data_IF_932011780109
#
_entry.id   IF_932011780109
#
_cell.length_a   1.000
_cell.length_b   1.000
_cell.length_c   1.000
_cell.angle_alpha   90.00
_cell.angle_beta   90.00
_cell.angle_gamma   90.00
#
_symmetry.space_group_name_H-M   'P 1'
#
loop_
_entity.id
_entity.type
_entity.pdbx_description
1 polymer ?
#
# COMPACT_ATOMS: atom_id res chain seq x y z
N UNK A 1 -7.15 24.02 -2.35
CA UNK A 1 -7.33 25.51 -3.53
C UNK A 1 -8.48 25.16 -4.20
N UNK A 2 -9.01 26.72 -4.20
CA UNK A 2 -10.48 27.08 -4.95
C UNK A 2 -10.16 27.23 -6.12
N UNK A 3 -10.51 26.85 -7.10
CA UNK A 3 -10.25 26.60 -8.55
C UNK A 3 -12.20 26.83 -8.69
N UNK A 4 -12.45 27.51 -10.28
CA UNK A 4 -13.23 27.72 -10.88
C UNK A 4 -13.11 27.09 -12.35
N UNK A 5 -14.09 25.42 -12.22
CA UNK A 5 -13.51 24.32 -13.27
C UNK A 5 -15.15 24.25 -14.03
N UNK A 6 -15.51 24.31 -15.23
CA UNK A 6 -16.47 23.81 -15.69
C UNK A 6 -16.26 22.13 -15.89
N UNK A 7 -17.86 21.36 -15.26
CA UNK A 7 -18.53 20.33 -15.23
C UNK A 7 -19.38 19.96 -16.14
N UNK A 8 -19.17 18.71 -16.75
CA UNK A 8 -20.70 18.05 -17.23
C UNK A 8 -21.88 17.74 -15.97
N UNK A 9 -23.25 19.04 -16.01
CA UNK A 9 -24.48 18.59 -15.54
C UNK A 9 -24.80 17.35 -14.88
N UNK A 10 -24.92 16.75 -16.01
CA UNK A 10 -25.18 15.08 -16.16
C UNK A 10 -24.38 14.42 -14.95
N UNK A 11 -23.05 13.95 -15.07
CA UNK A 11 -21.79 13.81 -14.29
C UNK A 11 -22.04 13.93 -12.93
N UNK A 12 -22.20 15.12 -12.50
CA UNK A 12 -22.31 16.00 -11.07
C UNK A 12 -23.09 15.19 -10.56
N UNK A 13 -24.80 15.39 -11.68
CA UNK A 13 -26.09 14.66 -11.00
C UNK A 13 -25.69 12.74 -10.48
N UNK A 14 -25.15 12.40 -11.60
CA UNK A 14 -24.73 10.67 -11.27
C UNK A 14 -23.99 10.73 -9.88
N UNK A 15 -22.56 11.78 -10.06
CA UNK A 15 -22.09 11.41 -8.70
C UNK A 15 -22.90 12.08 -7.12
N UNK A 16 -23.44 12.58 -7.64
CA UNK A 16 -24.26 12.93 -6.26
C UNK A 16 -25.92 12.14 -5.95
N UNK A 17 -25.92 11.60 -7.19
CA UNK A 17 -26.81 10.45 -6.68
C UNK A 17 -26.87 8.99 -6.49
N UNK A 18 -25.42 8.67 -6.57
CA UNK A 18 -24.38 7.55 -6.42
C UNK A 18 -23.77 7.48 -5.09
N UNK A 19 -22.90 8.91 -4.77
CA UNK A 19 -22.43 8.69 -3.77
C UNK A 19 -23.16 9.53 -2.69
N UNK A 20 -22.50 9.45 -1.70
CA UNK A 20 -23.01 9.75 -0.50
C UNK A 20 -22.60 11.20 0.51
N UNK A 21 -22.66 12.24 -0.81
CA UNK A 21 -22.39 13.40 -0.62
C UNK A 21 -22.99 15.04 -0.51
N UNK A 22 -22.09 15.46 0.66
CA UNK A 22 -23.12 16.50 0.82
C UNK A 22 -23.25 17.74 0.12
N UNK A 23 -21.68 18.08 -0.43
CA UNK A 23 -21.57 19.11 -1.36
C UNK A 23 -20.85 18.77 -2.75
N UNK A 24 -21.08 19.51 -3.84
CA UNK A 24 -20.32 19.23 -5.06
C UNK A 24 -18.77 19.17 -4.68
N UNK A 25 -18.45 20.10 -4.03
CA UNK A 25 -16.80 20.18 -3.54
C UNK A 25 -16.86 18.64 -3.09
N UNK A 26 -17.33 18.24 -2.24
CA UNK A 26 -17.10 16.82 -1.60
C UNK A 26 -16.65 15.87 -2.44
N UNK A 27 -17.88 15.36 -3.22
CA UNK A 27 -17.75 14.77 -4.23
C UNK A 27 -16.93 14.78 -5.50
N UNK A 28 -16.31 16.23 -5.98
CA UNK A 28 -15.07 16.33 -7.00
C UNK A 28 -13.98 16.42 -5.70
N UNK A 29 -13.68 16.19 -4.18
CA UNK A 29 -12.43 15.96 -3.66
C UNK A 29 -12.01 14.53 -3.65
N UNK A 30 -13.56 13.69 -2.99
CA UNK A 30 -13.46 12.44 -3.28
C UNK A 30 -13.42 11.52 -4.75
N UNK A 31 -13.67 12.11 -5.53
CA UNK A 31 -13.27 11.76 -6.61
C UNK A 31 -11.60 11.67 -7.18
N UNK A 32 -11.12 12.98 -6.83
CA UNK A 32 -9.62 12.99 -6.95
C UNK A 32 -9.00 11.78 -5.88
N UNK A 33 -9.43 11.92 -5.10
CA UNK A 33 -9.05 11.09 -4.04
C UNK A 33 -8.54 9.37 -4.05
N UNK A 34 -9.76 8.98 -5.26
CA UNK A 34 -10.02 8.01 -5.99
C UNK A 34 -8.46 7.67 -6.98
N UNK A 35 -8.86 8.77 -7.52
CA UNK A 35 -7.84 8.85 -8.52
C UNK A 35 -6.76 8.40 -8.27
N UNK A 36 -6.05 9.28 -6.95
CA UNK A 36 -4.60 8.92 -6.61
C UNK A 36 -4.93 7.40 -5.88
N UNK A 37 -5.50 6.77 -5.18
CA UNK A 37 -5.34 5.58 -4.67
C UNK A 37 -5.38 4.12 -6.16
N UNK A 38 -6.32 4.59 -6.91
CA UNK A 38 -6.07 3.71 -8.60
C UNK A 38 -4.60 3.62 -9.05
N UNK A 39 -3.85 4.84 -9.18
CA UNK A 39 -2.44 4.70 -9.64
C UNK A 39 -1.74 3.58 -8.66
N UNK A 40 -1.53 3.28 -7.29
CA UNK A 40 -0.99 2.66 -6.42
C UNK A 40 -1.56 1.21 -6.72
N UNK A 41 -3.28 0.95 -6.68
CA UNK A 41 -3.09 -0.05 -7.59
C UNK A 41 -2.95 -0.95 -8.88
N UNK A 42 -2.82 -0.07 -10.02
CA UNK A 42 -2.83 0.26 -11.05
C UNK A 42 -0.87 -1.18 -10.82
N UNK A 43 0.12 -0.35 -9.90
CA UNK A 43 1.01 -0.52 -9.35
C UNK A 43 1.20 -2.17 -8.96
N UNK A 44 0.64 -2.51 -8.28
CA UNK A 44 0.53 -3.30 -7.39
C UNK A 44 -0.21 -4.69 -8.41
N UNK A 45 -0.77 -4.13 -9.42
CA UNK A 45 -1.38 -5.17 -10.49
C UNK A 45 -0.22 -5.21 -11.18
N UNK A 46 0.84 -4.20 -11.41
CA UNK A 46 1.78 -4.47 -12.76
C UNK A 46 3.06 -5.65 -11.94
N UNK A 47 2.81 -5.43 -10.53
CA UNK A 47 3.67 -6.78 -9.75
C UNK A 47 2.76 -8.02 -9.90
N UNK A 48 1.27 -8.36 -9.98
CA UNK A 48 1.02 -9.45 -10.03
C UNK A 48 1.60 -10.30 -11.29
N UNK A 49 1.94 -11.64 -10.78
CA UNK A 49 2.78 -12.92 -11.31
C UNK A 49 4.56 -12.42 -11.76
N UNK A 50 4.95 -11.25 -11.17
CA UNK A 50 6.42 -11.01 -10.73
C UNK A 50 6.56 -11.79 -9.74
N UNK A 51 6.27 -11.61 -8.20
CA UNK A 51 6.15 -11.75 -7.03
C UNK A 51 6.38 -13.84 -7.19
N UNK A 52 7.87 -14.01 -6.45
CA UNK A 52 7.96 -15.40 -6.68
C UNK A 52 7.38 -15.94 -4.96
N UNK A 53 6.79 -16.37 -4.89
CA UNK A 53 5.99 -17.10 -3.52
C UNK A 53 6.69 -18.69 -3.47
N UNK A 54 8.14 -18.59 -2.29
CA UNK A 54 8.23 -19.51 -1.84
C UNK A 54 7.42 -20.37 -0.81
N UNK A 55 6.86 -21.11 -1.10
CA UNK A 55 5.90 -21.81 -0.20
C UNK A 55 6.51 -23.70 0.25
N UNK A 56 7.91 -23.91 0.34
CA UNK A 56 8.09 -25.06 0.45
C UNK A 56 9.13 -24.86 1.67
N UNK A 57 8.60 -26.42 2.35
CA UNK A 57 9.11 -26.79 3.66
C UNK A 57 10.49 -25.85 3.77
N UNK A 58 11.46 -25.94 3.37
CA UNK A 58 12.96 -25.84 3.04
C UNK A 58 12.74 -23.46 3.37
N UNK A 59 11.86 -23.45 2.66
CA UNK A 59 12.03 -21.94 2.76
C UNK A 59 10.98 -21.51 4.12
N UNK A 60 10.17 -21.75 4.54
CA UNK A 60 9.31 -21.79 5.56
C UNK A 60 10.69 -22.30 6.99
N UNK A 61 11.61 -23.18 6.88
CA UNK A 61 12.47 -23.49 7.81
C UNK A 61 13.63 -22.96 7.79
N UNK A 62 14.04 -22.25 6.72
CA UNK A 62 15.28 -20.72 6.52
C UNK A 62 14.48 -19.58 7.42
N UNK A 63 13.28 -19.11 6.72
CA UNK A 63 12.95 -18.07 7.53
C UNK A 63 12.46 -18.15 8.68
N UNK A 64 12.12 -18.98 9.12
CA UNK A 64 12.12 -19.56 11.28
C UNK A 64 13.29 -19.34 11.54
N UNK A 65 14.23 -19.80 11.23
CA UNK A 65 15.65 -19.73 11.66
C UNK A 65 16.39 -18.68 11.48
N UNK A 66 16.02 -17.61 10.41
CA UNK A 66 16.18 -15.86 10.43
C UNK A 66 15.80 -15.52 11.83
N UNK A 67 14.34 -15.79 11.86
CA UNK A 67 13.78 -14.87 13.04
C UNK A 67 14.16 -15.33 14.41
N UNK A 68 14.34 -16.65 15.00
CA UNK A 68 14.99 -17.23 15.47
C UNK A 68 16.44 -16.02 15.97
N UNK A 69 17.32 -16.14 14.98
CA UNK A 69 18.31 -15.60 15.25
C UNK A 69 18.39 -14.06 15.54
N UNK A 70 17.45 -13.40 15.24
CA UNK A 70 16.97 -12.03 15.58
C UNK A 70 16.46 -11.68 16.95
N UNK A 71 15.58 -12.62 17.13
CA UNK A 71 14.85 -12.89 18.28
C UNK A 71 16.33 -13.23 19.54
N UNK A 72 17.11 -14.03 19.68
CA UNK A 72 18.26 -13.93 20.32
C UNK A 72 19.12 -12.93 20.19
N UNK A 73 19.33 -12.08 18.88
CA UNK A 73 20.36 -11.07 18.70
C UNK A 73 19.64 -9.74 19.75
N UNK A 74 17.83 -9.95 20.06
CA UNK A 74 17.12 -8.91 20.54
C UNK A 74 16.53 -8.10 19.64
N UNK A 75 16.87 -8.42 18.42
CA UNK A 75 16.51 -7.06 16.99
C UNK A 75 14.98 -7.16 16.65
N UNK A 76 14.42 -6.42 16.19
CA UNK A 76 12.47 -6.82 16.19
C UNK A 76 12.71 -7.66 15.30
N UNK A 77 11.42 -9.00 15.75
CA UNK A 77 11.07 -9.65 14.88
C UNK A 77 10.02 -10.21 14.46
N UNK A 78 9.72 -11.02 13.67
CA UNK A 78 7.88 -10.94 13.14
C UNK A 78 7.54 -12.10 14.54
N UNK A 79 6.39 -11.50 15.36
CA UNK A 79 5.92 -12.33 16.75
C UNK A 79 4.98 -13.12 16.49
N UNK A 80 4.40 -13.41 15.08
CA UNK A 80 3.47 -14.35 14.99
C UNK A 80 3.40 -15.62 14.83
N UNK A 81 4.48 -16.13 15.33
CA UNK A 81 5.02 -17.46 15.59
C UNK A 81 4.75 -17.84 17.07
N UNK A 82 4.87 -17.06 17.70
CA UNK A 82 4.93 -17.10 19.71
C UNK A 82 3.47 -17.46 19.74
N UNK A 83 2.96 -18.65 19.61
CA UNK A 83 1.89 -18.94 19.97
C UNK A 83 1.86 -18.24 22.13
N UNK A 84 2.67 -18.78 22.41
CA UNK A 84 2.55 -18.38 23.77
C UNK A 84 2.61 -16.90 24.40
N UNK A 85 3.34 -15.54 23.42
CA UNK A 85 2.55 -14.22 23.55
C UNK A 85 1.39 -13.66 22.64
N UNK A 86 0.30 -14.82 22.48
CA UNK A 86 -0.91 -14.74 21.76
C UNK A 86 -1.62 -13.81 22.33
N UNK A 87 -1.20 -13.63 24.06
CA UNK A 87 -2.45 -12.88 24.92
C UNK A 87 -1.84 -11.77 25.28
N UNK A 88 -2.64 -10.85 25.36
CA UNK A 88 -2.65 -9.06 25.47
C UNK A 88 -2.41 -8.35 23.81
N UNK A 89 -3.51 -8.05 23.49
CA UNK A 89 -4.29 -7.11 22.87
C UNK A 89 -3.55 -5.61 22.14
N UNK A 90 -4.48 -4.88 21.16
CA UNK A 90 -4.76 -3.53 20.57
C UNK A 90 -3.64 -2.53 20.55
N UNK A 91 -2.45 -3.00 20.22
CA UNK A 91 -1.44 -2.05 19.99
C UNK A 91 -1.60 -1.80 17.94
N UNK A 92 -2.52 -0.84 17.95
CA UNK A 92 -2.13 0.01 16.29
C UNK A 92 -0.94 -0.44 15.87
N UNK A 93 -1.11 -0.89 14.58
CA UNK A 93 -0.52 -1.35 13.63
C UNK A 93 0.22 0.50 13.03
N UNK A 94 2.00 0.35 13.61
CA UNK A 94 2.57 1.34 13.50
C UNK A 94 3.05 1.45 11.71
N UNK A 95 2.17 2.82 11.45
CA UNK A 95 1.88 3.19 9.88
C UNK A 95 3.47 2.97 9.75
N UNK A 96 4.02 1.93 8.92
CA UNK A 96 5.58 1.72 8.17
C UNK A 96 5.19 2.95 7.19
N UNK A 97 5.91 3.86 7.53
CA UNK A 97 6.44 5.58 7.14
C UNK A 97 6.44 4.48 5.41
N UNK A 98 5.97 4.78 4.44
CA UNK A 98 6.46 4.19 3.33
C UNK A 98 7.79 4.91 2.69
N UNK A 99 8.58 4.33 2.40
CA UNK A 99 9.86 4.67 1.81
C UNK A 99 9.50 5.08 0.99
N UNK A 100 9.92 6.78 0.84
CA UNK A 100 10.15 7.51 -0.03
C UNK A 100 10.81 6.66 -1.11
N UNK A 101 10.21 6.60 -2.52
CA UNK A 101 10.78 5.71 -3.72
C UNK A 101 11.49 6.13 -4.28
N UNK A 102 13.14 4.66 -4.10
CA UNK A 102 14.70 4.85 -4.31
C UNK A 102 14.09 5.72 -5.92
N UNK A 103 14.91 7.29 -5.67
CA UNK A 103 15.16 7.26 -7.20
C UNK A 103 15.40 7.14 -8.34
N UNK A 104 14.97 6.43 -9.58
CA UNK A 104 15.47 5.62 -10.09
C UNK A 104 16.37 6.52 -11.40
N UNK A 105 17.76 6.25 -10.83
CA UNK A 105 18.74 6.34 -11.94
C UNK A 105 18.82 5.70 -13.11
N UNK A 106 17.70 6.84 -14.06
CA UNK A 106 18.05 5.96 -15.22
C UNK A 106 19.51 6.24 -15.63
N UNK A 107 20.47 5.45 -15.78
CA UNK A 107 21.83 5.24 -16.51
C UNK A 107 21.57 5.43 -17.85
N UNK A 108 21.34 6.46 -18.07
CA UNK A 108 21.43 7.00 -19.88
C UNK A 108 22.56 6.16 -20.79
N UNK A 109 22.48 5.65 -21.35
CA UNK A 109 22.85 4.54 -22.08
C UNK A 109 23.28 5.23 -23.17
N UNK A 110 24.77 5.34 -23.11
CA UNK A 110 25.01 6.33 -24.79
C UNK A 110 24.62 5.14 -25.67
N UNK A 111 24.51 5.87 -26.57
CA UNK A 111 24.33 5.24 -28.17
C UNK A 111 25.61 5.39 -28.81
N UNK A 112 25.71 4.22 -29.79
CA UNK A 112 27.18 4.30 -30.41
C UNK A 112 27.59 5.21 -31.45
#
# INVERSE_FOLDING_TARGET
MRTNIVIDDKLMADVMAYGDFKTKREAVEEGLRMLKRRKVYDGLLALQGQLQWDDSDEGWARWRAQQQALKVAGEPYDRAIDVAEKVYTGVQSLVLQEPEPPALIVKTRKKP
#
